data_IF_339429233150
#
_entry.id   IF_339429233150
#
_cell.length_a   1.000
_cell.length_b   1.000
_cell.length_c   1.000
_cell.angle_alpha   90.00
_cell.angle_beta   90.00
_cell.angle_gamma   90.00
#
_symmetry.space_group_name_H-M   'P 1'
#
loop_
_entity.id
_entity.type
_entity.pdbx_description
1 polymer ?
#
# COMPACT_ATOMS: atom_id res chain seq x y z
N UNK A 1 -3.20 -23.38 -9.24
CA UNK A 1 -3.35 -22.64 -8.02
C UNK A 1 -2.75 -21.56 -7.51
N UNK A 2 -3.18 -20.68 -7.81
CA UNK A 2 -2.09 -19.53 -7.40
C UNK A 2 -2.02 -19.46 -6.13
N UNK A 3 -1.21 -19.67 -4.92
CA UNK A 3 -0.69 -19.64 -4.02
C UNK A 3 -0.50 -18.23 -3.24
N UNK A 4 -0.49 -16.89 -4.34
CA UNK A 4 0.08 -15.97 -3.63
C UNK A 4 -0.86 -14.92 -3.12
N UNK A 5 -2.17 -15.28 -3.05
CA UNK A 5 -2.82 -14.07 -2.45
C UNK A 5 -3.41 -15.68 -0.46
N UNK A 6 -2.70 -15.98 -0.47
CA UNK A 6 -2.75 -16.20 0.98
C UNK A 6 -2.90 -14.51 1.65
N UNK A 7 -4.10 -13.83 1.93
CA UNK A 7 -3.94 -13.26 2.85
C UNK A 7 -3.92 -13.56 4.27
N UNK A 8 -2.65 -13.85 4.83
CA UNK A 8 -2.44 -13.60 5.99
C UNK A 8 -2.70 -12.14 6.39
N UNK A 9 -3.70 -12.30 7.34
CA UNK A 9 -3.83 -11.25 8.27
C UNK A 9 -2.45 -11.02 9.10
N UNK A 10 -1.39 -10.70 8.59
CA UNK A 10 -0.21 -10.10 9.10
C UNK A 10 -0.76 -8.89 9.15
N UNK A 11 -0.54 -8.28 10.52
CA UNK A 11 -0.56 -7.35 11.22
C UNK A 11 0.77 -6.52 10.80
N UNK A 12 0.71 -4.83 10.11
CA UNK A 12 1.17 -4.34 9.80
C UNK A 12 2.33 -4.07 10.49
N UNK A 13 3.67 -3.99 10.40
CA UNK A 13 4.67 -4.21 11.22
C UNK A 13 4.60 -2.71 11.68
N UNK A 14 5.52 -2.40 13.21
CA UNK A 14 6.05 -1.47 13.57
C UNK A 14 6.48 -0.10 12.55
N UNK A 15 7.39 -0.58 11.72
CA UNK A 15 8.20 -0.55 10.57
C UNK A 15 7.02 0.73 9.71
N UNK A 16 6.43 -0.65 9.24
CA UNK A 16 5.55 -0.22 7.96
C UNK A 16 4.54 1.20 8.59
N UNK A 17 4.01 1.01 9.91
CA UNK A 17 2.54 1.91 10.55
C UNK A 17 3.97 3.20 11.14
N UNK A 18 4.97 3.47 11.01
CA UNK A 18 6.12 4.32 11.29
C UNK A 18 5.60 5.26 9.71
N UNK A 19 6.30 4.58 8.33
CA UNK A 19 6.26 5.13 7.42
C UNK A 19 5.28 5.42 6.61
N UNK A 20 3.96 4.57 7.25
CA UNK A 20 2.22 5.41 6.94
C UNK A 20 2.34 6.47 8.07
N UNK A 21 2.42 6.87 9.07
CA UNK A 21 2.01 7.85 9.94
C UNK A 21 2.91 8.86 9.27
N UNK A 22 4.25 8.72 8.84
CA UNK A 22 5.23 10.19 8.47
C UNK A 22 4.43 10.33 6.85
N UNK A 23 4.00 9.43 6.00
CA UNK A 23 3.44 9.85 4.71
C UNK A 23 2.62 10.42 4.94
N UNK A 24 1.19 10.12 6.09
CA UNK A 24 0.12 10.89 6.28
C UNK A 24 0.06 12.32 7.12
N UNK A 25 1.31 12.32 8.20
CA UNK A 25 1.62 13.56 8.32
C UNK A 25 1.79 14.93 7.62
N UNK A 26 2.25 14.06 6.50
CA UNK A 26 2.29 15.19 4.89
C UNK A 26 1.37 15.36 4.63
N UNK A 27 -0.06 15.29 5.17
CA UNK A 27 -1.30 15.48 4.71
C UNK A 27 -1.53 14.43 3.25
N UNK A 28 -0.33 13.05 3.12
CA UNK A 28 -0.92 12.40 1.59
C UNK A 28 -1.56 11.47 2.50
N UNK A 29 -2.37 10.74 1.55
CA UNK A 29 -3.28 9.67 2.11
C UNK A 29 -2.76 8.80 1.11
N UNK A 30 -2.41 7.67 1.84
CA UNK A 30 -1.28 6.59 1.49
C UNK A 30 -2.46 5.73 0.60
N UNK A 31 -3.73 5.71 0.52
CA UNK A 31 -4.72 4.86 -0.07
C UNK A 31 -4.78 5.42 -1.56
N UNK A 32 -4.94 6.42 -1.46
CA UNK A 32 -5.28 7.61 -2.82
C UNK A 32 -3.92 7.28 -3.78
N UNK A 33 -2.46 7.60 -2.91
CA UNK A 33 -1.47 7.48 -3.60
C UNK A 33 -1.20 5.98 -4.56
N UNK A 34 -1.85 5.12 -3.34
CA UNK A 34 -1.54 3.38 -4.26
C UNK A 34 -2.47 3.29 -5.33
N UNK A 35 -4.05 4.13 -5.16
CA UNK A 35 -4.13 3.82 -5.88
C UNK A 35 -4.16 4.58 -7.70
N UNK A 36 -3.44 5.88 -6.61
CA UNK A 36 -2.81 6.42 -8.76
C UNK A 36 -1.79 5.97 -8.98
N UNK A 37 -0.95 4.53 -8.23
CA UNK A 37 0.22 4.12 -8.66
C UNK A 37 -0.37 3.14 -9.37
N UNK A 38 -1.00 2.67 -8.40
CA UNK A 38 -2.09 1.40 -9.19
C UNK A 38 -2.76 1.25 -10.32
N UNK A 39 -3.24 2.55 -10.91
CA UNK A 39 -3.81 2.69 -12.67
C UNK A 39 -2.79 3.24 -13.44
N UNK A 40 -1.42 3.96 -12.59
CA UNK A 40 -0.41 3.92 -13.54
C UNK A 40 0.12 2.52 -13.66
N UNK A 41 0.19 1.89 -13.25
CA UNK A 41 0.62 0.55 -13.67
C UNK A 41 0.00 -0.98 -13.67
N UNK A 42 -0.97 -0.95 -13.84
CA UNK A 42 -2.51 -1.17 -14.40
C UNK A 42 -2.64 -0.61 -15.95
N UNK A 43 -2.66 0.62 -15.91
CA UNK A 43 -2.36 1.19 -17.41
C UNK A 43 -0.99 1.16 -18.15
N UNK A 44 -1.17 -0.05 -18.49
CA UNK A 44 0.23 -1.02 -19.28
C UNK A 44 0.14 -0.08 -20.22
N UNK A 45 1.60 -0.09 -21.18
CA UNK A 45 2.01 0.50 -22.17
C UNK A 45 1.02 -0.41 -23.11
#
# INVERSE_FOLDING_TARGET
>A
MNNLIKQKSDKMSIHEQKIVTLIESHGINIRDLICVMNKSLVCGF
#
